data_IF_365691740711
#
_entry.id   IF_365691740711
#
_cell.length_a   1.000
_cell.length_b   1.000
_cell.length_c   1.000
_cell.angle_alpha   90.00
_cell.angle_beta   90.00
_cell.angle_gamma   90.00
#
_symmetry.space_group_name_H-M   'P 1'
#
loop_
_entity.id
_entity.type
_entity.pdbx_description
1 polymer ?
#
# COMPACT_ATOMS: atom_id res chain seq x y z
N UNK A 1 -25.53 -53.90 -13.22
CA UNK A 1 -25.15 -52.71 -11.96
C UNK A 1 -25.41 -51.38 -13.27
N UNK A 2 -26.60 -50.49 -12.94
CA UNK A 2 -27.13 -48.96 -13.25
C UNK A 2 -25.86 -48.31 -12.77
N UNK A 3 -25.00 -47.29 -13.78
CA UNK A 3 -24.01 -46.07 -13.16
C UNK A 3 -24.94 -45.47 -12.12
N UNK A 4 -24.73 -45.22 -10.92
CA UNK A 4 -25.02 -44.32 -10.03
C UNK A 4 -24.51 -42.71 -10.41
N UNK A 5 -25.46 -42.23 -11.57
CA UNK A 5 -24.95 -40.52 -11.31
C UNK A 5 -25.09 -39.76 -10.66
N UNK A 6 -24.53 -39.66 -9.76
CA UNK A 6 -25.35 -38.35 -9.00
C UNK A 6 -25.22 -37.55 -9.28
N UNK A 7 -25.96 -36.58 -8.95
CA UNK A 7 -26.61 -35.59 -9.86
C UNK A 7 -25.31 -34.23 -9.95
N UNK A 8 -25.39 -33.52 -10.71
CA UNK A 8 -24.18 -32.49 -11.08
C UNK A 8 -24.62 -31.64 -9.94
N UNK A 9 -23.65 -31.33 -9.36
CA UNK A 9 -23.15 -30.05 -8.03
C UNK A 9 -24.22 -28.89 -8.45
N UNK A 10 -24.99 -28.53 -7.48
CA UNK A 10 -25.64 -26.93 -8.26
C UNK A 10 -24.50 -25.72 -8.37
N UNK A 11 -24.90 -25.32 -9.24
CA UNK A 11 -23.84 -23.85 -9.78
C UNK A 11 -23.08 -23.07 -8.73
N UNK A 12 -24.15 -22.93 -7.73
CA UNK A 12 -23.66 -21.82 -6.62
C UNK A 12 -22.89 -22.85 -5.90
N UNK A 13 -22.94 -24.02 -5.39
CA UNK A 13 -21.93 -24.91 -4.57
C UNK A 13 -20.50 -24.91 -5.40
N UNK A 14 -20.73 -25.15 -6.92
CA UNK A 14 -19.32 -24.81 -8.01
C UNK A 14 -18.16 -23.93 -7.68
N UNK A 15 -19.28 -22.60 -7.66
CA UNK A 15 -19.04 -20.82 -7.41
C UNK A 15 -18.08 -20.80 -6.14
N UNK A 16 -18.78 -21.59 -5.00
CA UNK A 16 -18.38 -21.48 -3.42
C UNK A 16 -16.85 -22.22 -3.64
N UNK A 17 -17.20 -23.25 -4.14
CA UNK A 17 -15.38 -24.26 -4.08
C UNK A 17 -14.75 -23.49 -4.79
N UNK A 18 -14.84 -22.98 -5.91
CA UNK A 18 -14.04 -22.40 -7.37
C UNK A 18 -13.36 -21.19 -6.04
N UNK A 19 -14.27 -20.17 -5.33
CA UNK A 19 -13.94 -19.46 -4.60
C UNK A 19 -13.24 -19.79 -3.60
N UNK A 20 -13.12 -20.59 -2.60
CA UNK A 20 -12.13 -20.95 -1.60
C UNK A 20 -10.85 -21.61 -2.24
N UNK A 21 -11.05 -22.53 -3.35
CA UNK A 21 -9.98 -23.22 -3.85
C UNK A 21 -8.78 -21.78 -4.39
N UNK A 22 -9.84 -21.09 -5.41
CA UNK A 22 -8.77 -19.39 -5.38
C UNK A 22 -8.68 -18.77 -4.70
N UNK A 23 -9.23 -18.25 -3.22
CA UNK A 23 -8.76 -17.80 -2.16
C UNK A 23 -7.23 -18.50 -1.49
N UNK A 24 -7.59 -20.03 -1.79
CA UNK A 24 -6.49 -20.40 -0.70
C UNK A 24 -5.14 -20.67 -1.87
N UNK A 25 -5.47 -20.96 -2.61
CA UNK A 25 -4.22 -21.21 -3.44
C UNK A 25 -3.33 -19.67 -4.42
N UNK A 26 -4.53 -18.85 -3.95
CA UNK A 26 -3.54 -17.18 -4.63
C UNK A 26 -3.89 -16.37 -2.85
N UNK A 27 -3.94 -17.03 -1.41
CA UNK A 27 -3.14 -16.21 -0.67
C UNK A 27 -2.17 -15.77 -0.30
N UNK A 28 -1.77 -14.48 0.48
CA UNK A 28 -0.83 -13.66 0.81
C UNK A 28 0.45 -15.40 1.78
N UNK A 29 -0.35 -15.73 2.70
CA UNK A 29 0.25 -17.12 2.97
C UNK A 29 0.89 -17.88 2.36
N UNK A 30 -0.11 -18.65 1.12
CA UNK A 30 0.54 -19.67 0.34
C UNK A 30 1.93 -18.81 -0.52
N UNK A 31 1.37 -18.16 -1.18
CA UNK A 31 2.25 -17.56 -2.09
C UNK A 31 3.34 -17.28 -0.67
N UNK A 32 4.18 -17.00 0.49
CA UNK A 32 4.84 -16.94 1.06
C UNK A 32 5.55 -18.24 1.35
N UNK A 33 4.71 -19.10 1.91
CA UNK A 33 5.56 -20.62 1.98
C UNK A 33 5.77 -21.08 1.11
N UNK A 34 5.09 -20.72 -0.32
CA UNK A 34 6.16 -21.43 -1.48
C UNK A 34 7.48 -20.72 -1.71
N UNK A 35 7.46 -19.41 -1.07
CA UNK A 35 9.28 -18.81 -1.21
C UNK A 35 9.75 -19.32 -0.71
N UNK A 36 9.79 -20.16 0.77
CA UNK A 36 10.00 -21.15 1.69
C UNK A 36 9.74 -20.55 2.94
N UNK A 37 9.25 -18.78 3.00
CA UNK A 37 8.38 -18.40 4.50
C UNK A 37 7.92 -18.69 5.23
N UNK A 38 8.01 -18.47 6.32
CA UNK A 38 7.03 -18.95 7.82
C UNK A 38 6.30 -18.19 7.46
N UNK A 39 5.10 -18.03 7.37
CA UNK A 39 4.03 -16.98 8.12
C UNK A 39 3.57 -16.99 9.05
N UNK A 40 3.87 -15.77 9.71
CA UNK A 40 3.18 -15.66 11.41
C UNK A 40 2.18 -14.79 11.67
N UNK A 41 1.65 -14.38 10.96
CA UNK A 41 0.64 -13.74 10.96
C UNK A 41 -0.05 -12.58 10.34
N UNK A 42 -0.75 -11.68 10.62
CA UNK A 42 -1.66 -10.50 9.54
C UNK A 42 -2.32 -9.49 10.47
N UNK A 43 -2.37 -8.30 10.53
CA UNK A 43 -2.62 -6.97 10.92
C UNK A 43 -4.45 -7.90 11.24
N UNK A 44 -4.13 -6.75 12.76
CA UNK A 44 -5.63 -7.26 13.79
C UNK A 44 -6.80 -6.08 13.54
N UNK A 45 -8.25 -6.54 13.09
CA UNK A 45 -8.70 -5.46 13.28
C UNK A 45 -9.36 -4.40 14.58
N UNK A 46 -9.12 -4.96 15.76
CA UNK A 46 -8.74 -4.49 16.73
C UNK A 46 -8.08 -3.40 16.74
N UNK A 47 -6.80 -3.10 16.30
CA UNK A 47 -5.48 -2.55 16.16
C UNK A 47 -6.27 -1.10 14.91
N UNK A 48 -7.15 -1.10 14.54
CA UNK A 48 -7.51 -0.33 13.04
C UNK A 48 -8.91 0.51 13.52
N UNK A 49 -8.74 1.74 12.63
CA UNK A 49 -10.04 2.68 12.66
C UNK A 49 -11.41 2.08 12.00
N UNK A 50 -12.09 1.10 12.67
CA UNK A 50 -13.02 0.74 11.73
C UNK A 50 -14.56 0.82 12.02
N UNK A 51 -15.39 1.59 11.15
CA UNK A 51 -16.79 1.36 11.62
C UNK A 51 -17.64 0.22 12.31
N UNK A 52 -18.07 0.40 13.79
CA UNK A 52 -18.63 -0.74 14.74
C UNK A 52 -19.76 -1.72 13.38
N UNK A 53 -20.91 -0.59 12.81
CA UNK A 53 -21.40 -1.20 11.92
C UNK A 53 -21.10 -1.42 10.89
N UNK A 54 -20.73 -3.02 9.97
CA UNK A 54 -20.52 -3.43 8.82
C UNK A 54 -20.88 -2.89 7.81
N UNK A 55 -22.54 -2.07 7.75
CA UNK A 55 -23.11 -1.21 6.65
C UNK A 55 -22.12 -0.40 6.33
N UNK A 56 -21.79 0.53 7.78
CA UNK A 56 -20.60 1.77 7.13
C UNK A 56 -19.34 1.74 6.73
N UNK A 57 -18.98 0.46 6.32
CA UNK A 57 -17.52 -0.33 5.92
C UNK A 57 -17.30 0.35 4.37
N UNK A 58 -18.01 0.45 3.61
CA UNK A 58 -18.15 0.89 2.35
C UNK A 58 -17.89 2.07 2.30
N UNK A 59 -18.98 2.91 2.99
CA UNK A 59 -18.71 4.66 2.53
C UNK A 59 -17.41 5.06 3.77
N UNK A 60 -16.90 4.19 4.76
CA UNK A 60 -15.86 4.90 5.40
C UNK A 60 -14.36 4.47 4.25
N UNK A 61 -14.67 3.24 3.60
CA UNK A 61 -13.70 3.03 2.44
C UNK A 61 -13.70 4.41 1.54
N UNK A 62 -14.82 4.82 0.93
CA UNK A 62 -14.90 5.65 0.19
C UNK A 62 -14.51 7.01 0.46
N UNK A 63 -14.76 7.33 1.70
CA UNK A 63 -13.91 8.71 2.69
C UNK A 63 -12.37 8.42 2.82
N UNK A 64 -12.15 7.24 3.21
CA UNK A 64 -10.53 7.02 3.06
C UNK A 64 -9.91 6.80 1.51
N UNK A 65 -10.45 7.16 0.86
CA UNK A 65 -9.60 7.83 -0.19
C UNK A 65 -9.58 9.55 -0.49
N UNK A 66 -10.31 9.77 0.37
CA UNK A 66 -9.94 11.26 0.69
C UNK A 66 -8.19 11.65 1.18
N UNK A 67 -7.70 12.22 1.10
CA UNK A 67 -6.32 12.80 1.50
C UNK A 67 -6.93 13.44 3.00
N UNK A 68 -7.58 14.36 2.94
CA UNK A 68 -8.16 15.44 4.25
C UNK A 68 -8.70 14.58 5.01
N UNK A 69 -10.02 13.05 4.51
CA UNK A 69 -10.24 12.68 5.59
C UNK A 69 -9.17 11.67 6.50
N UNK A 70 -8.02 11.14 5.69
CA UNK A 70 -7.17 10.59 6.49
C UNK A 70 -6.28 11.64 7.56
N UNK A 71 -6.17 12.51 7.07
CA UNK A 71 -5.34 13.70 7.75
C UNK A 71 -6.53 13.73 9.14
N UNK A 72 -7.19 13.86 8.74
CA UNK A 72 -8.29 14.17 10.39
C UNK A 72 -7.99 13.03 11.36
N UNK A 73 -8.32 11.74 10.57
CA UNK A 73 -8.70 10.81 11.44
C UNK A 73 -6.76 10.29 11.99
N UNK A 74 -5.95 10.60 11.30
CA UNK A 74 -3.99 10.78 11.51
C UNK A 74 -4.03 11.58 12.70
N UNK A 75 -4.70 13.16 12.80
CA UNK A 75 -4.73 13.95 13.77
C UNK A 75 -5.79 13.34 15.34
N UNK A 76 -6.63 13.05 14.82
CA UNK A 76 -6.90 12.26 16.16
C UNK A 76 -6.78 10.89 17.08
N UNK A 77 -5.97 10.19 16.18
CA UNK A 77 -5.27 8.69 16.82
C UNK A 77 -3.54 9.27 18.06
N UNK A 78 -3.22 10.73 17.70
CA UNK A 78 -2.04 11.36 18.65
C UNK A 78 -2.40 11.88 19.70
N UNK A 79 -4.19 12.30 20.19
CA UNK A 79 -4.55 13.31 20.54
C UNK A 79 -5.07 12.90 21.96
N UNK A 80 -4.49 13.06 22.81
CA UNK A 80 -4.54 12.55 24.28
C UNK A 80 -6.20 13.04 24.93
N UNK A 81 -6.56 14.80 24.30
CA UNK A 81 -7.98 15.46 24.07
C UNK A 81 -8.82 15.27 23.03
N UNK A 82 -10.24 15.50 23.29
CA UNK A 82 -10.69 15.31 22.23
C UNK A 82 -10.88 16.49 21.08
N UNK A 83 -11.33 16.59 20.20
CA UNK A 83 -11.10 17.57 18.92
C UNK A 83 -12.59 18.51 19.21
N UNK A 84 -12.42 19.89 19.46
CA UNK A 84 -13.79 20.47 19.59
C UNK A 84 -14.33 20.77 17.74
N UNK A 85 -15.57 20.99 17.68
CA UNK A 85 -16.09 20.84 16.05
C UNK A 85 -15.54 22.29 15.23
N UNK A 86 -14.80 23.77 15.70
CA UNK A 86 -13.96 24.48 15.63
C UNK A 86 -12.91 24.17 14.93
N UNK A 87 -12.23 23.21 15.29
CA UNK A 87 -10.87 22.68 15.07
C UNK A 87 -11.13 21.27 14.04
N UNK A 88 -11.99 20.83 13.89
CA UNK A 88 -12.61 20.06 12.76
C UNK A 88 -13.03 20.61 11.19
N UNK A 89 -13.40 22.06 11.71
CA UNK A 89 -13.82 22.86 10.76
C UNK A 89 -12.99 23.18 10.27
N UNK A 90 -11.62 23.92 10.85
CA UNK A 90 -10.59 24.35 10.16
C UNK A 90 -9.31 23.49 9.48
N UNK A 91 -9.29 22.02 9.87
CA UNK A 91 -8.54 20.80 9.05
C UNK A 91 -9.19 20.02 8.08
N UNK A 92 -10.73 20.34 7.42
CA UNK A 92 -11.50 20.10 6.39
C UNK A 92 -12.55 20.92 5.58
N UNK A 93 -12.50 22.51 6.22
CA UNK A 93 -13.47 23.02 5.70
C UNK A 93 -14.92 22.53 6.15
N UNK A 94 -15.98 24.11 6.13
CA UNK A 94 -17.54 23.92 6.36
C UNK A 94 -18.23 22.57 5.83
N UNK A 95 -18.06 22.76 4.61
CA UNK A 95 -18.90 21.68 3.74
C UNK A 95 -18.17 20.15 4.31
N UNK A 96 -16.98 19.70 4.49
CA UNK A 96 -16.72 18.26 4.55
C UNK A 96 -17.00 18.00 5.96
N UNK A 97 -16.90 19.25 6.91
CA UNK A 97 -17.17 19.04 8.41
C UNK A 97 -18.35 18.44 8.86
N UNK A 98 -19.51 19.00 8.72
CA UNK A 98 -20.38 18.00 8.89
C UNK A 98 -20.63 16.79 8.30
N UNK A 99 -20.49 16.55 7.03
CA UNK A 99 -20.46 15.48 7.10
C UNK A 99 -19.61 14.39 6.98
N UNK A 100 -18.26 14.25 7.24
CA UNK A 100 -17.09 13.67 8.15
C UNK A 100 -17.46 13.31 9.32
N UNK A 101 -17.67 14.40 9.94
CA UNK A 101 -18.04 14.12 11.69
C UNK A 101 -19.12 13.46 12.04
N UNK A 102 -20.68 13.84 11.35
CA UNK A 102 -22.06 12.84 11.69
C UNK A 102 -21.81 11.39 11.18
N UNK A 103 -20.96 11.26 9.61
CA UNK A 103 -20.83 10.03 9.78
C UNK A 103 -19.32 9.07 10.38
N UNK A 104 -18.59 10.01 10.96
CA UNK A 104 -17.52 9.76 12.17
C UNK A 104 -18.48 8.78 13.84
N UNK A 105 -19.49 9.92 13.97
CA UNK A 105 -19.92 9.94 14.94
C UNK A 105 -21.06 8.70 14.82
N UNK A 106 -22.04 8.47 13.91
CA UNK A 106 -23.02 7.69 13.61
C UNK A 106 -22.36 6.23 13.50
N UNK A 107 -21.11 6.12 13.14
CA UNK A 107 -20.33 4.86 12.59
C UNK A 107 -19.65 4.41 14.11
N UNK A 108 -19.68 5.38 14.77
CA UNK A 108 -19.05 4.89 16.65
C UNK A 108 -17.87 5.17 16.25
N UNK A 109 -16.92 5.65 15.76
CA UNK A 109 -15.77 5.62 15.36
C UNK A 109 -15.22 7.32 16.74
N UNK A 110 -15.88 7.68 16.06
CA UNK A 110 -16.18 9.23 17.24
C UNK A 110 -17.23 8.71 18.85
N UNK A 111 -17.01 9.26 19.65
CA UNK A 111 -18.27 9.88 20.38
C UNK A 111 -18.04 11.44 20.66
N UNK A 112 -19.25 11.68 21.06
CA UNK A 112 -19.23 13.29 21.46
C UNK A 112 -19.24 13.45 23.11
N UNK A 113 -18.36 14.12 23.72
CA UNK A 113 -18.67 13.96 25.35
C UNK A 113 -19.78 15.00 25.43
N UNK A 114 -19.86 15.30 27.11
CA UNK A 114 -21.15 16.43 27.35
C UNK A 114 -20.38 17.77 27.32
N UNK A 115 -19.17 17.58 26.67
CA UNK A 115 -18.42 19.05 26.87
C UNK A 115 -18.60 19.64 25.82
N UNK A 116 -18.64 18.70 24.85
CA UNK A 116 -19.14 19.09 23.06
C UNK A 116 -17.66 18.87 22.47
N UNK A 117 -16.07 17.83 23.06
CA UNK A 117 -15.38 17.53 22.53
C UNK A 117 -15.96 15.98 21.35
N UNK A 118 -15.24 15.71 20.39
CA UNK A 118 -14.87 14.38 19.93
C UNK A 118 -14.14 13.86 20.45
N UNK A 119 -14.09 12.51 20.74
CA UNK A 119 -12.81 11.06 21.33
C UNK A 119 -13.46 10.30 19.96
N UNK A 120 -12.37 9.64 19.88
CA UNK A 120 -11.84 8.14 19.40
C UNK A 120 -12.63 7.34 20.63
N UNK A 121 -13.55 6.65 20.42
CA UNK A 121 -14.60 5.40 20.51
C UNK A 121 -13.98 4.22 20.80
N UNK A 122 -12.78 4.19 19.79
CA UNK A 122 -12.06 3.02 19.87
C UNK A 122 -10.66 3.34 20.39
N UNK A 123 -10.02 2.46 21.11
CA UNK A 123 -8.63 2.34 21.39
C UNK A 123 -7.71 1.72 20.37
N UNK A 124 -7.24 3.00 19.63
CA UNK A 124 -6.15 2.75 18.20
C UNK A 124 -5.07 3.69 18.68
N UNK A 125 -4.21 3.43 19.13
CA UNK A 125 -2.99 4.63 19.19
C UNK A 125 -1.69 4.49 18.28
N UNK A 126 -2.28 3.70 16.71
CA UNK A 126 -1.33 3.96 15.72
C UNK A 126 -2.15 4.18 14.68
N UNK A 127 -2.09 5.01 13.77
CA UNK A 127 -3.11 5.00 12.48
C UNK A 127 -2.03 4.29 11.35
N UNK A 128 -1.01 4.10 11.76
CA UNK A 128 -0.21 3.53 10.48
C UNK A 128 -1.12 2.30 9.79
N UNK A 129 -1.04 1.14 10.95
CA UNK A 129 -2.53 -0.14 10.60
C UNK A 129 -3.47 -0.09 9.72
N UNK A 130 -4.39 1.23 10.57
CA UNK A 130 -5.53 1.73 9.62
C UNK A 130 -5.06 2.10 8.41
N UNK A 131 -3.88 2.56 7.77
CA UNK A 131 -3.47 3.16 6.28
C UNK A 131 -3.15 1.89 5.81
N UNK A 132 -2.01 1.04 6.57
CA UNK A 132 -2.05 -0.44 5.75
C UNK A 132 -3.59 -1.04 5.11
N UNK A 133 -4.02 -1.16 6.08
CA UNK A 133 -5.56 -1.92 5.98
C UNK A 133 -5.77 -1.59 4.45
N UNK A 134 -6.91 0.10 4.57
CA UNK A 134 -6.66 1.14 3.55
C UNK A 134 -5.99 0.31 1.94
N UNK A 135 -5.04 0.56 2.09
CA UNK A 135 -4.17 0.24 1.19
C UNK A 135 -4.27 -1.16 0.60
N UNK A 136 -4.24 -2.20 1.49
CA UNK A 136 -4.76 -3.62 1.50
C UNK A 136 -6.09 -3.63 0.50
N UNK A 137 -7.03 -3.05 1.02
CA UNK A 137 -8.58 -2.85 0.53
C UNK A 137 -8.33 -2.32 -0.88
N UNK A 138 -7.44 -1.53 -1.00
CA UNK A 138 -7.58 -0.98 -2.51
C UNK A 138 -6.81 -2.48 -3.36
N UNK A 139 -5.78 -2.88 -3.28
CA UNK A 139 -5.95 -4.09 -3.97
C UNK A 139 -6.90 -5.37 -4.00
N UNK A 140 -7.64 -5.41 -3.17
CA UNK A 140 -8.70 -6.73 -3.08
C UNK A 140 -10.03 -5.66 -3.91
N UNK A 141 -10.22 -4.68 -3.43
CA UNK A 141 -12.08 -4.33 -3.91
C UNK A 141 -11.56 -3.45 -5.96
N UNK A 142 -10.48 -2.29 -5.57
CA UNK A 142 -10.09 -2.07 -6.93
C UNK A 142 -9.37 -2.19 -7.86
N UNK A 143 -8.59 -3.29 -7.58
CA UNK A 143 -7.62 -4.02 -8.36
C UNK A 143 -7.75 -5.67 -8.65
N UNK A 144 -8.71 -5.92 -8.04
CA UNK A 144 -9.25 -7.92 -8.38
C UNK A 144 -7.88 -8.50 -7.81
N UNK A 145 -6.90 -8.06 -6.76
CA UNK A 145 -5.96 -8.76 -6.08
C UNK A 145 -6.33 -9.72 -4.93
N UNK A 146 -5.18 -10.34 -4.43
CA UNK A 146 -5.15 -11.15 -2.96
C UNK A 146 -4.73 -10.02 -2.51
N UNK A 147 -5.09 -9.39 -1.35
CA UNK A 147 -3.65 -8.56 -0.52
C UNK A 147 -3.79 -9.15 1.28
N UNK A 148 -3.01 -8.73 2.24
CA UNK A 148 -2.54 -8.58 3.21
C UNK A 148 -2.00 -7.76 3.85
N UNK A 149 -2.15 -7.34 5.50
CA UNK A 149 -1.48 -5.90 5.36
C UNK A 149 -1.17 -6.36 7.04
N UNK A 150 -0.28 -5.63 7.70
CA UNK A 150 0.82 -6.19 8.84
C UNK A 150 1.11 -7.53 8.80
N UNK A 151 1.70 -7.70 7.83
CA UNK A 151 2.00 -9.29 7.78
C UNK A 151 3.46 -9.68 7.93
N UNK A 152 3.10 -10.53 8.97
CA UNK A 152 4.72 -10.99 10.30
C UNK A 152 5.07 -12.54 9.70
N UNK A 153 6.32 -12.07 9.02
CA UNK A 153 7.30 -13.56 8.96
C UNK A 153 8.87 -13.55 9.81
N UNK A 154 8.47 -14.83 10.18
CA UNK A 154 9.72 -15.59 10.52
C UNK A 154 10.68 -15.07 10.16
N UNK A 155 12.04 -15.15 10.98
CA UNK A 155 13.34 -14.94 10.46
C UNK A 155 13.49 -14.44 8.80
N UNK A 156 13.10 -13.08 9.14
CA UNK A 156 13.13 -12.25 8.13
C UNK A 156 14.85 -11.29 8.58
N UNK A 157 16.00 -11.23 7.70
CA UNK A 157 16.98 -10.30 7.98
C UNK A 157 16.66 -9.26 8.83
N UNK A 158 15.87 -8.24 8.08
CA UNK A 158 15.82 -6.71 8.66
C UNK A 158 14.63 -6.95 10.10
N UNK A 159 13.84 -8.19 10.27
CA UNK A 159 13.28 -7.74 11.31
C UNK A 159 12.01 -7.30 10.67
N UNK A 160 10.52 -7.14 11.78
CA UNK A 160 9.55 -6.29 11.59
C UNK A 160 8.63 -6.87 10.38
N UNK A 161 7.30 -6.65 10.40
CA UNK A 161 6.41 -6.70 9.64
C UNK A 161 6.16 -6.14 8.40
N UNK A 162 6.08 -6.53 7.36
CA UNK A 162 5.73 -6.31 5.78
C UNK A 162 3.75 -5.45 6.07
N UNK A 163 4.09 -3.94 5.89
CA UNK A 163 2.87 -3.34 5.43
C UNK A 163 1.80 -3.70 5.13
N UNK A 164 2.20 -3.91 3.95
CA UNK A 164 1.10 -3.91 2.65
C UNK A 164 1.71 -5.53 1.79
N UNK A 165 1.28 -6.82 1.35
CA UNK A 165 1.56 -7.69 0.74
C UNK A 165 0.75 -7.95 -0.40
N UNK A 166 0.62 -7.83 -1.41
CA UNK A 166 -0.53 -8.36 -2.81
C UNK A 166 0.11 -9.25 -3.50
N UNK A 167 -0.88 -10.19 -3.86
CA UNK A 167 -0.56 -10.61 -4.91
C UNK A 167 -1.33 -10.47 -6.27
N UNK A 168 -0.20 -10.09 -7.53
CA UNK A 168 -1.39 -9.48 -9.28
C UNK A 168 -0.52 -10.92 -9.82
N UNK A 169 -1.62 -11.41 -10.03
CA UNK A 169 -1.56 -12.75 -11.27
C UNK A 169 -0.19 -13.42 -10.33
N UNK A 170 0.77 -13.65 -11.25
CA UNK A 170 2.22 -14.22 -10.62
C UNK A 170 2.90 -13.26 -9.49
N UNK A 171 2.67 -12.20 -10.17
CA UNK A 171 3.96 -11.43 -9.20
C UNK A 171 3.31 -11.01 -7.72
N UNK A 172 4.19 -10.75 -6.82
CA UNK A 172 4.26 -10.31 -5.53
C UNK A 172 4.64 -8.76 -5.38
N UNK A 173 3.64 -7.89 -4.93
CA UNK A 173 3.95 -6.64 -4.69
C UNK A 173 3.78 -6.20 -3.53
N UNK A 174 5.11 -5.41 -2.42
CA UNK A 174 5.50 -4.93 -1.50
C UNK A 174 5.37 -3.61 -1.13
N UNK A 175 4.10 -3.04 -0.56
CA UNK A 175 4.31 -1.46 -0.05
C UNK A 175 4.43 -1.07 1.21
N UNK A 176 5.62 -0.30 1.82
CA UNK A 176 5.77 0.22 2.81
C UNK A 176 5.13 1.80 3.20
N UNK A 177 4.41 1.54 3.92
CA UNK A 177 3.53 2.86 4.10
C UNK A 177 4.30 4.15 5.54
N UNK A 178 3.65 4.93 5.22
CA UNK A 178 4.39 6.18 5.80
C UNK A 178 3.20 7.27 6.10
N UNK A 179 2.93 7.23 7.10
CA UNK A 179 2.14 8.50 7.93
C UNK A 179 2.71 9.83 8.56
N UNK A 180 3.91 9.46 8.13
CA UNK A 180 4.89 10.96 8.96
C UNK A 180 5.46 12.05 7.51
N UNK A 181 5.33 13.19 7.86
CA UNK A 181 5.64 14.13 6.33
C UNK A 181 7.21 13.61 6.18
N UNK A 182 7.17 14.11 4.67
CA UNK A 182 8.65 13.40 4.12
C UNK A 182 9.55 13.97 4.84
N UNK A 183 10.21 14.80 4.96
CA UNK A 183 10.99 15.39 6.53
C UNK A 183 10.90 14.66 7.37
N UNK A 184 10.32 14.08 8.43
CA UNK A 184 10.60 13.41 9.25
C UNK A 184 10.61 12.15 8.98
N UNK A 185 10.82 11.61 7.91
CA UNK A 185 11.46 10.18 7.48
C UNK A 185 12.69 9.74 7.06
N UNK A 186 13.54 9.39 8.30
CA UNK A 186 14.92 8.84 8.36
C UNK A 186 15.30 8.15 7.56
N UNK A 187 16.80 7.97 7.58
CA UNK A 187 17.62 7.37 6.87
C UNK A 187 17.44 6.22 7.05
N UNK A 188 17.26 5.63 8.50
CA UNK A 188 16.90 4.43 8.58
C UNK A 188 15.76 3.89 8.37
N UNK A 189 14.36 4.36 8.31
CA UNK A 189 13.21 4.44 7.66
C UNK A 189 13.73 3.60 6.00
N UNK A 190 14.51 4.62 5.29
CA UNK A 190 14.93 4.09 4.47
C UNK A 190 15.71 2.71 3.67
N UNK A 191 16.48 2.94 4.76
CA UNK A 191 17.50 1.72 5.07
C UNK A 191 16.38 0.44 5.18
N UNK A 192 15.58 0.47 6.07
CA UNK A 192 14.76 -0.76 6.51
C UNK A 192 13.80 -1.33 5.37
N UNK A 193 13.41 -0.42 4.62
CA UNK A 193 12.57 -0.67 3.65
C UNK A 193 13.50 -1.30 2.42
N UNK A 194 14.88 -0.61 2.42
CA UNK A 194 15.35 -1.25 0.98
C UNK A 194 15.50 -2.84 1.33
N UNK A 195 16.19 -3.16 2.81
CA UNK A 195 16.43 -4.17 3.55
C UNK A 195 15.54 -5.01 3.86
N UNK A 196 14.30 -4.80 3.21
CA UNK A 196 13.22 -5.80 3.36
C UNK A 196 12.42 -5.76 1.89
N UNK A 197 12.57 -5.20 0.84
CA UNK A 197 12.51 -5.43 -0.18
C UNK A 197 13.44 -6.38 -0.86
N UNK A 198 15.36 -6.38 -0.51
CA UNK A 198 15.99 -7.29 -0.81
C UNK A 198 16.02 -8.66 0.35
N UNK A 199 15.07 -8.22 1.10
CA UNK A 199 15.04 -9.78 2.04
C UNK A 199 13.77 -10.69 1.75
N UNK A 200 12.57 -9.81 1.08
CA UNK A 200 11.43 -10.32 0.10
C UNK A 200 11.24 -11.00 -1.07
N UNK A 201 12.09 -10.27 -1.61
CA UNK A 201 12.72 -10.35 -3.41
C UNK A 201 11.17 -9.81 -4.05
N UNK A 202 10.65 -8.80 -3.76
CA UNK A 202 9.28 -8.91 -4.23
C UNK A 202 9.45 -8.58 -6.17
N UNK A 203 8.77 -8.57 -6.83
CA UNK A 203 7.93 -8.19 -8.30
C UNK A 203 8.22 -6.95 -8.49
N UNK A 204 7.43 -5.66 -7.20
CA UNK A 204 6.62 -5.09 -7.25
C UNK A 204 7.15 -4.16 -6.23
N UNK A 205 7.68 -3.24 -5.61
CA UNK A 205 8.13 -2.72 -4.55
C UNK A 205 7.40 -1.16 -4.37
N UNK A 206 6.50 -0.76 -3.39
CA UNK A 206 6.07 0.83 -3.59
C UNK A 206 6.62 1.12 -1.86
N UNK A 207 7.25 2.43 -1.73
CA UNK A 207 7.44 3.36 -0.82
C UNK A 207 6.00 4.30 -0.91
N UNK A 208 5.09 4.56 -0.34
CA UNK A 208 3.91 5.09 -0.14
C UNK A 208 3.79 6.40 1.04
N UNK A 209 4.61 7.65 1.01
CA UNK A 209 4.24 8.68 1.78
C UNK A 209 2.85 9.13 1.91
N UNK A 210 1.93 8.67 2.90
CA UNK A 210 0.57 9.44 3.22
C UNK A 210 0.64 10.83 3.29
N UNK A 211 0.90 11.76 2.01
CA UNK A 211 1.01 13.17 2.29
C UNK A 211 0.46 13.84 0.59
N UNK A 212 0.32 14.81 0.38
CA UNK A 212 0.00 15.61 -1.20
C UNK A 212 1.55 16.66 -1.25
N UNK A 213 2.06 16.57 -0.20
CA UNK A 213 3.67 17.86 0.40
C UNK A 213 4.31 16.90 -0.91
N UNK A 214 4.92 18.28 -1.14
CA UNK A 214 6.25 17.36 -2.15
C UNK A 214 7.65 16.78 -1.31
N UNK A 215 8.23 15.61 -2.21
CA UNK A 215 8.79 14.77 -1.64
C UNK A 215 10.37 14.84 -1.79
N UNK A 216 10.73 15.87 -2.76
CA UNK A 216 12.01 16.05 -3.26
C UNK A 216 13.24 15.44 -2.23
N UNK A 217 13.21 15.80 -1.25
CA UNK A 217 14.08 15.97 -0.28
C UNK A 217 14.02 14.34 0.15
N UNK A 218 13.32 13.63 0.19
CA UNK A 218 13.29 12.18 0.47
C UNK A 218 13.68 11.30 -0.98
N UNK A 219 13.23 11.91 -2.00
CA UNK A 219 13.88 11.18 -3.39
C UNK A 219 15.26 11.07 -3.28
N UNK A 220 16.04 12.85 -2.92
CA UNK A 220 17.29 12.86 -2.50
C UNK A 220 18.27 11.99 -1.63
N UNK A 221 17.21 11.60 -0.30
CA UNK A 221 17.63 10.65 0.67
C UNK A 221 17.91 9.22 -0.23
N UNK A 222 16.92 8.92 -0.43
CA UNK A 222 16.66 7.74 -1.36
C UNK A 222 18.25 7.65 -2.22
N UNK A 223 18.56 8.40 -3.15
CA UNK A 223 19.76 8.58 -4.00
C UNK A 223 21.31 8.23 -3.03
N UNK A 224 21.22 9.16 -2.00
CA UNK A 224 22.14 9.77 -1.12
C UNK A 224 22.26 7.82 -0.40
N UNK A 225 21.47 7.01 0.36
CA UNK A 225 21.99 5.68 0.70
C UNK A 225 21.93 4.78 -0.35
N UNK A 226 21.31 4.87 -1.71
CA UNK A 226 21.69 3.92 -2.63
C UNK A 226 22.90 4.20 -3.56
N UNK A 227 23.66 5.43 -4.03
CA UNK A 227 24.90 5.76 -4.72
C UNK A 227 25.89 4.92 -4.15
N UNK A 228 26.01 4.72 -3.01
CA UNK A 228 27.15 4.05 -2.60
C UNK A 228 27.15 2.71 -2.75
N UNK A 229 26.49 1.97 -2.11
CA UNK A 229 25.74 0.67 -2.59
C UNK A 229 25.78 -0.10 -4.15
N UNK A 230 25.31 1.04 -4.43
CA UNK A 230 25.34 1.09 -6.45
C UNK A 230 26.75 1.25 -7.13
N UNK A 231 27.37 2.46 -6.55
CA UNK A 231 29.06 2.30 -6.98
C UNK A 231 29.49 1.04 -6.95
N UNK A 232 29.51 0.92 -5.22
CA UNK A 232 30.61 -0.39 -5.17
C UNK A 232 29.97 -2.21 -5.54
N UNK A 233 28.82 -1.71 -6.18
CA UNK A 233 27.93 -3.46 -6.26
C UNK A 233 28.35 -3.49 -7.55
N UNK A 234 28.35 -1.89 -8.70
CA UNK A 234 28.20 -2.07 -9.94
C UNK A 234 30.38 -1.56 -10.43
N UNK A 235 31.38 -1.92 -9.29
CA UNK A 235 32.33 -1.39 -9.08
C UNK A 235 32.63 0.09 -10.15
N UNK A 236 32.02 1.05 -9.75
CA UNK A 236 32.49 2.12 -9.90
C UNK A 236 33.24 2.85 -9.50
N UNK A 237 34.37 3.64 -9.51
CA UNK A 237 35.48 4.51 -9.22
C UNK A 237 35.51 5.55 -9.31
N UNK A 238 34.64 6.34 -9.67
CA UNK A 238 34.08 7.98 -10.27
C UNK A 238 33.74 7.88 -9.35
N UNK A 239 34.53 9.24 -8.11
CA UNK A 239 33.87 10.09 -6.83
C UNK A 239 32.87 10.84 -7.35
N UNK A 240 32.55 10.99 -8.33
CA UNK A 240 31.30 11.93 -8.78
C UNK A 240 30.16 11.09 -9.11
N UNK A 241 30.35 10.19 -9.17
CA UNK A 241 28.88 9.09 -9.44
C UNK A 241 28.04 9.59 -8.18
N UNK A 242 26.87 9.77 -8.74
CA UNK A 242 25.59 9.71 -8.26
C UNK A 242 24.86 8.93 -8.66
N UNK A 243 23.61 8.14 -8.51
CA UNK A 243 22.82 7.41 -8.21
C UNK A 243 21.49 8.38 -8.79
N UNK A 244 20.93 8.49 -9.73
CA UNK A 244 19.59 9.35 -9.59
C UNK A 244 18.08 8.48 -9.98
N UNK A 245 17.53 9.02 -9.44
CA UNK A 245 15.74 8.36 -9.07
C UNK A 245 15.48 9.27 -10.46
N UNK A 246 14.57 8.15 -11.36
CA UNK A 246 13.84 8.25 -12.71
C UNK A 246 12.93 8.50 -12.25
N UNK A 247 12.11 10.19 -12.56
CA UNK A 247 10.66 10.67 -12.42
C UNK A 247 9.92 10.44 -13.70
N UNK A 248 9.04 9.76 -13.01
CA UNK A 248 7.97 9.32 -14.46
C UNK A 248 6.88 10.59 -14.74
N UNK A 249 7.68 11.57 -15.48
CA UNK A 249 7.17 12.87 -15.81
C UNK A 249 5.32 12.43 -16.57
N UNK A 250 5.46 11.48 -17.00
CA UNK A 250 3.93 11.07 -18.28
C UNK A 250 3.20 10.90 -16.56
N UNK A 251 3.51 10.03 -15.34
CA UNK A 251 2.76 9.43 -14.81
C UNK A 251 2.44 10.57 -13.40
N UNK A 252 2.57 12.19 -13.44
CA UNK A 252 2.91 12.35 -12.45
C UNK A 252 4.09 12.51 -11.31
N UNK A 253 3.99 12.72 -9.97
CA UNK A 253 4.50 12.39 -9.10
C UNK A 253 5.72 10.90 -8.46
N UNK A 254 5.08 10.31 -9.38
CA UNK A 254 6.17 8.93 -9.51
C UNK A 254 7.58 9.20 -9.57
N UNK A 255 8.17 8.23 -8.63
CA UNK A 255 9.68 8.03 -9.07
C UNK A 255 10.19 6.55 -8.99
N UNK A 256 10.70 6.34 -9.67
CA UNK A 256 11.19 4.62 -9.81
C UNK A 256 12.59 4.34 -10.12
N UNK A 257 12.72 3.35 -9.59
CA UNK A 257 14.40 3.06 -9.89
C UNK A 257 14.68 1.37 -9.11
N UNK A 258 15.60 1.00 -9.27
CA UNK A 258 16.07 -0.44 -8.98
C UNK A 258 15.02 -1.24 -10.32
N UNK A 259 14.26 -1.03 -11.30
CA UNK A 259 13.78 -1.99 -11.79
C UNK A 259 12.30 -1.70 -11.50
N UNK A 260 12.23 -2.12 -9.95
CA UNK A 260 11.02 -2.32 -9.57
C UNK A 260 10.31 -1.99 -8.11
N UNK A 261 11.00 -0.67 -8.00
CA UNK A 261 10.97 0.34 -6.86
C UNK A 261 10.38 1.40 -7.12
N UNK A 262 9.27 1.61 -6.65
CA UNK A 262 8.60 3.43 -6.89
C UNK A 262 8.52 4.15 -5.61
N UNK A 263 8.62 5.24 -5.32
CA UNK A 263 8.71 6.20 -4.21
C UNK A 263 7.62 7.10 -4.81
N UNK A 264 6.78 6.96 -4.03
CA UNK A 264 4.61 7.90 -4.16
C UNK A 264 4.31 8.35 -2.71
N UNK A 265 3.78 9.49 -3.47
CA UNK A 265 2.85 10.07 -2.39
C UNK A 265 1.23 10.15 -2.72
N UNK A 266 0.36 10.66 -2.01
CA UNK A 266 -1.16 10.72 -1.81
C UNK A 266 -1.76 11.16 -2.99
N UNK A 267 -0.75 12.08 -3.82
CA UNK A 267 -1.33 13.56 -5.16
C UNK A 267 -1.31 12.16 -6.56
N UNK A 268 -2.51 12.66 -7.19
CA UNK A 268 -3.60 12.38 -6.74
C UNK A 268 -4.53 11.95 -6.00
N UNK A 269 -4.17 10.82 -6.05
CA UNK A 269 -5.00 9.66 -4.72
C UNK A 269 -3.85 8.25 -5.16
N UNK A 270 -3.92 8.03 -3.80
CA UNK A 270 -2.59 6.53 -3.48
C UNK A 270 -3.18 5.56 -4.73
N UNK A 271 -4.78 5.48 -4.96
CA UNK A 271 -5.16 4.21 -6.14
C UNK A 271 -4.39 4.78 -7.72
N UNK A 272 -4.87 5.81 -7.81
CA UNK A 272 -4.16 6.62 -9.36
C UNK A 272 -2.70 6.03 -9.39
N UNK A 273 -2.17 6.71 -8.14
CA UNK A 273 -0.49 6.37 -8.00
C UNK A 273 -0.06 4.55 -8.42
N UNK A 274 -0.73 4.04 -7.42
CA UNK A 274 -0.36 2.36 -7.33
C UNK A 274 -1.34 1.99 -9.23
N UNK A 275 -2.32 2.38 -9.31
CA UNK A 275 -2.39 1.86 -10.99
C UNK A 275 -1.62 2.12 -11.79
N UNK A 276 -0.70 3.56 -11.86
CA UNK A 276 0.05 3.97 -12.54
C UNK A 276 1.89 2.77 -12.48
N UNK A 277 1.73 2.80 -11.51
CA UNK A 277 3.63 2.37 -10.71
C UNK A 277 3.08 0.49 -11.48
N UNK A 278 1.91 -0.40 -11.00
CA UNK A 278 1.60 -1.20 -12.11
C UNK A 278 1.69 -1.26 -13.37
N UNK A 279 1.20 0.09 -14.37
CA UNK A 279 0.85 0.03 -15.68
C UNK A 279 1.95 -0.08 -16.36
N UNK A 280 2.99 0.95 -15.72
CA UNK A 280 4.04 1.35 -15.91
C UNK A 280 5.16 -0.42 -15.74
N UNK A 281 5.15 -0.95 -14.63
CA UNK A 281 5.82 -1.97 -14.40
C UNK A 281 5.11 -3.30 -15.47
N UNK A 282 4.04 -3.26 -15.81
CA UNK A 282 3.72 -4.74 -16.92
C UNK A 282 3.56 -4.07 -18.15
N UNK A 283 3.73 -2.90 -18.26
CA UNK A 283 3.83 -2.32 -19.60
C UNK A 283 5.07 -2.13 -20.35
N UNK A 284 6.12 -1.55 -19.09
CA UNK A 284 7.16 -1.06 -19.58
C UNK A 284 8.35 -2.18 -18.85
N UNK A 285 8.47 -2.37 -17.79
CA UNK A 285 9.82 -3.25 -17.29
C UNK A 285 9.35 -4.31 -17.30
N UNK A 286 8.62 -5.08 -17.86
CA UNK A 286 8.51 -6.65 -17.69
C UNK A 286 8.72 -7.15 -19.09
N UNK A 287 8.42 -5.74 -19.90
CA UNK A 287 8.96 -6.12 -21.96
C UNK A 287 10.17 -5.56 -21.90
N UNK A 288 10.81 -4.72 -21.17
CA UNK A 288 12.57 -4.53 -21.38
C UNK A 288 13.34 -5.55 -21.05
N UNK A 289 13.17 -6.53 -20.05
CA UNK A 289 13.77 -7.83 -19.78
C UNK A 289 13.90 -8.77 -21.45
N UNK A 290 13.09 -8.47 -22.41
CA UNK A 290 12.82 -8.88 -23.91
C UNK A 290 13.83 -7.80 -24.16
N UNK A 291 13.75 -6.64 -24.30
CA UNK A 291 14.61 -5.75 -25.19
C UNK A 291 15.78 -5.73 -24.71
N UNK A 292 16.57 -5.92 -23.68
CA UNK A 292 17.99 -6.24 -23.31
C UNK A 292 18.29 -7.84 -23.54
N UNK A 293 17.49 -8.68 -24.74
CA UNK A 293 18.00 -10.09 -25.24
C UNK A 293 17.50 -9.83 -26.56
N UNK A 294 17.03 -9.28 -27.39
CA UNK A 294 16.42 -8.86 -28.80
C UNK A 294 17.66 -7.60 -29.08
N UNK A 295 18.45 -7.61 -29.87
CA UNK A 295 18.85 -6.71 -30.61
C UNK A 295 17.64 -6.31 -31.55
N UNK A 296 16.98 -5.07 -31.29
CA UNK A 296 15.67 -4.26 -32.36
C UNK A 296 15.11 -5.33 -33.82
N UNK A 297 14.14 -5.69 -33.51
CA UNK A 297 13.04 -5.59 -34.30
C UNK A 297 12.61 -4.76 -34.99
N UNK A 298 13.22 -3.59 -35.82
CA UNK A 298 12.80 -2.79 -36.57
C UNK A 298 12.01 -2.81 -37.01
N UNK A 299 10.30 -2.70 -37.14
CA UNK A 299 9.52 -2.66 -37.81
C UNK A 299 9.16 -1.39 -38.89
N UNK A 300 10.13 -1.59 -40.02
CA UNK A 300 10.05 -0.66 -40.91
C UNK A 300 8.58 -0.76 -41.84
N UNK A 301 7.99 0.14 -41.86
CA UNK A 301 6.71 0.28 -42.58
C UNK A 301 7.11 0.37 -44.12
N UNK A 302 6.81 -0.57 -44.44
CA UNK A 302 7.15 -0.70 -46.02
C UNK A 302 6.00 0.34 -46.78
N UNK A 303 6.52 1.37 -47.00
CA UNK A 303 5.97 2.36 -48.45
C UNK A 303 6.65 1.73 -49.90
#
# INVERSE_FOLDING_TARGET
MAPIYSAPMPSSEIKKLAKIVHDEMYSIENTLKRRGYIYAGEGQLDNILLPKNASNVDKYFFYMGSCTFRKLLKKMVGKNTGISYDEFEKDCGTAKRTEYLDFLVQSGILSKDNSGFYNLAVNVNDYGHTLEWYVSELFKRELGCTSAWGVAVEAVGAGGDFDVLARIESQLAYVETKCSTPNKISTSDVCHFLQRDQDLDPDISIFLIDTEDDISELIARFEDVMTPTIARDSNIKDSNFHYRIEQLSDFGNINHFLRRVFLINSKPSILTNIRYCLNYYFAIVTHSIYASRSRRMDFVPKT
#
